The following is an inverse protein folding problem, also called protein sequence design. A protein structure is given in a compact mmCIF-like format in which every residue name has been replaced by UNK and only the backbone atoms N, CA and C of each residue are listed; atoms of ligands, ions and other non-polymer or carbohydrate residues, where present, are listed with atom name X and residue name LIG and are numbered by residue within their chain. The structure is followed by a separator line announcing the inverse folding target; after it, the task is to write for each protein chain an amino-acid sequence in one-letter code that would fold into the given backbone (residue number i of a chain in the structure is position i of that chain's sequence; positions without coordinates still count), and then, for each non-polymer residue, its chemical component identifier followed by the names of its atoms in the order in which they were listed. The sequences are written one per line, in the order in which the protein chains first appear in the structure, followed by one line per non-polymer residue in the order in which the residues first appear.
data_IF_697923227207
#
_entry.id   IF_697923227207
#
_cell.length_a   1.000
_cell.length_b   1.000
_cell.length_c   1.000
_cell.angle_alpha   90.00
_cell.angle_beta   90.00
_cell.angle_gamma   90.00
#
_symmetry.space_group_name_H-M   'P 1'
#
loop_
_entity.id
_entity.type
_entity.pdbx_description
1 polymer ?
#
# COMPACT_ATOMS: atom_id res chain seq x y z
N UNK A 1 6.60 -14.49 -4.32
CA UNK A 1 6.43 -13.42 -3.66
C UNK A 1 6.80 -13.71 -2.31
N UNK A 2 6.89 -12.82 -1.21
CA UNK A 2 7.03 -13.67 -0.03
C UNK A 2 5.36 -12.66 0.67
N UNK A 3 4.88 -13.31 1.37
CA UNK A 3 3.97 -12.70 3.05
C UNK A 3 4.57 -12.00 3.53
N UNK A 4 3.53 -10.83 4.18
CA UNK A 4 3.88 -10.49 4.98
C UNK A 4 3.56 -11.29 6.57
N UNK A 5 4.30 -10.70 7.48
CA UNK A 5 3.07 -11.43 9.07
C UNK A 5 3.26 -11.02 10.05
N UNK A 6 2.10 -10.74 10.80
CA UNK A 6 1.75 -10.29 11.50
C UNK A 6 1.14 -11.05 12.82
N UNK A 7 2.03 -11.00 13.93
CA UNK A 7 2.05 -12.04 14.95
C UNK A 7 2.27 -11.32 16.45
N UNK A 8 1.74 -11.53 17.83
CA UNK A 8 2.60 -10.74 18.84
C UNK A 8 2.87 -12.06 19.48
N UNK A 9 3.99 -11.10 20.66
CA UNK A 9 4.97 -12.50 22.24
C UNK A 9 3.68 -11.89 22.83
N UNK A 10 3.33 -13.37 23.37
CA UNK A 10 2.50 -13.51 24.94
C UNK A 10 3.24 -12.82 25.94
N UNK A 11 2.23 -11.68 26.67
CA UNK A 11 2.74 -11.47 28.36
C UNK A 11 3.01 -12.86 29.09
N UNK A 12 1.83 -13.67 28.96
CA UNK A 12 1.93 -15.10 30.06
C UNK A 12 2.39 -16.11 29.32
N UNK A 13 2.41 -17.05 29.36
CA UNK A 13 2.55 -18.29 28.74
C UNK A 13 1.43 -19.04 28.69
N UNK A 14 0.58 -19.03 29.75
CA UNK A 14 -0.70 -19.69 30.78
C UNK A 14 -2.04 -19.05 29.85
N UNK A 15 -1.89 -17.94 29.19
CA UNK A 15 -2.92 -17.33 28.64
C UNK A 15 -3.50 -18.03 27.55
N UNK A 16 -4.30 -18.45 27.74
CA UNK A 16 -5.27 -19.43 26.21
C UNK A 16 -6.10 -18.62 25.41
N UNK A 17 -6.23 -17.09 26.34
CA UNK A 17 -7.01 -16.33 25.51
C UNK A 17 -6.13 -15.58 24.40
N UNK A 18 -6.34 -15.11 23.17
CA UNK A 18 -5.91 -14.61 22.30
C UNK A 18 -6.75 -12.86 22.21
N UNK A 19 -5.28 -12.05 21.65
CA UNK A 19 -6.07 -10.75 21.30
C UNK A 19 -6.45 -10.59 19.77
N UNK A 20 -7.51 -9.85 19.90
CA UNK A 20 -7.83 -9.57 18.43
C UNK A 20 -7.29 -8.49 17.67
N UNK A 21 -7.48 -8.41 16.68
CA UNK A 21 -6.91 -7.51 15.08
C UNK A 21 -7.76 -7.06 13.72
N UNK A 22 -8.16 -5.72 14.03
CA UNK A 22 -8.83 -4.85 13.02
C UNK A 22 -7.73 -4.08 11.92
N UNK A 23 -7.22 -4.78 10.54
CA UNK A 23 -6.39 -3.76 10.41
C UNK A 23 -6.52 -3.25 9.31
N UNK A 24 -6.05 -1.89 8.66
CA UNK A 24 -6.05 -0.87 7.85
C UNK A 24 -4.79 -0.24 6.77
N UNK A 25 -5.12 -0.83 5.58
CA UNK A 25 -4.05 -0.78 4.97
C UNK A 25 -3.65 0.52 3.75
N UNK A 26 -3.13 1.32 3.94
CA UNK A 26 -3.80 2.20 2.53
C UNK A 26 -2.06 2.66 1.85
N UNK A 27 -2.17 1.61 0.56
CA UNK A 27 -1.00 2.01 -0.35
C UNK A 27 -1.47 3.48 -1.44
N UNK A 28 -0.65 3.92 -1.11
CA UNK A 28 0.08 4.92 -2.27
C UNK A 28 0.64 4.98 -3.49
N UNK A 29 -0.27 4.41 -4.52
CA UNK A 29 0.85 4.12 -6.04
C UNK A 29 0.10 5.55 -7.18
N UNK A 30 1.19 5.24 -8.05
CA UNK A 30 0.95 6.00 -9.14
C UNK A 30 0.98 7.83 -8.75
N UNK A 31 1.29 7.74 -7.67
CA UNK A 31 1.16 9.43 -7.50
C UNK A 31 2.82 9.94 -8.02
N UNK A 32 2.59 11.47 -7.92
CA UNK A 32 3.64 12.27 -8.81
C UNK A 32 5.04 12.09 -7.58
N UNK A 33 4.74 11.23 -6.35
CA UNK A 33 5.33 11.35 -5.00
C UNK A 33 6.71 10.89 -5.63
N UNK A 34 8.22 10.86 -5.24
CA UNK A 34 9.62 10.97 -5.31
C UNK A 34 9.28 8.93 -4.66
N UNK A 35 9.08 8.68 -4.09
CA UNK A 35 8.30 7.81 -3.06
C UNK A 35 7.05 7.50 -3.14
N UNK A 36 6.13 5.65 -2.93
CA UNK A 36 5.34 5.61 -2.86
C UNK A 36 5.21 5.65 -1.42
N UNK A 37 4.08 5.24 -1.20
CA UNK A 37 3.66 5.09 1.04
C UNK A 37 2.81 4.05 0.63
N UNK A 38 2.87 3.38 2.18
CA UNK A 38 2.26 2.33 2.84
C UNK A 38 2.06 2.44 4.05
N UNK A 39 0.60 2.83 4.11
CA UNK A 39 0.28 3.49 5.85
C UNK A 39 -0.29 2.13 6.31
N UNK A 40 -0.07 2.06 7.75
CA UNK A 40 -0.70 0.95 8.34
C UNK A 40 -0.99 1.25 9.60
N UNK A 41 -2.45 0.24 9.87
CA UNK A 41 -3.05 0.92 11.30
C UNK A 41 -3.30 -0.82 11.50
N UNK A 42 -3.05 -0.94 13.21
CA UNK A 42 -3.04 -1.63 13.86
C UNK A 42 -4.16 -1.17 14.72
N UNK A 43 -5.07 -2.08 15.09
CA UNK A 43 -6.59 -1.48 15.92
C UNK A 43 -6.21 -3.24 17.12
N UNK A 44 -5.79 -3.00 17.98
CA UNK A 44 -5.32 -4.28 19.00
C UNK A 44 -6.42 -4.37 20.22
N UNK A 45 -7.40 -5.09 20.53
CA UNK A 45 -7.78 -5.49 21.77
C UNK A 45 -6.77 -6.13 23.05
N UNK A 46 -7.05 -6.56 24.63
CA UNK A 46 -6.50 -6.97 24.97
C UNK A 46 -5.07 -6.96 25.26
N UNK A 47 -4.79 -5.69 24.90
CA UNK A 47 -3.37 -5.19 25.31
C UNK A 47 -2.68 -6.06 26.19
N UNK A 48 -2.91 -5.84 26.97
CA UNK A 48 -2.52 -6.30 28.42
C UNK A 48 -2.09 -8.02 28.39
N UNK A 49 -2.50 -8.70 27.42
CA UNK A 49 -1.98 -10.45 26.70
C UNK A 49 -0.92 -9.89 26.16
N UNK A 50 -0.10 -8.31 25.21
CA UNK A 50 0.88 -8.47 24.89
C UNK A 50 2.33 -8.08 25.14
N UNK A 51 3.21 -8.40 25.01
CA UNK A 51 4.47 -7.92 25.53
C UNK A 51 4.81 -7.23 24.06
N UNK A 52 4.89 -8.10 22.76
CA UNK A 52 5.20 -7.35 21.92
C UNK A 52 4.71 -7.66 20.67
N UNK A 53 3.90 -6.74 20.03
CA UNK A 53 3.33 -6.57 18.15
C UNK A 53 4.46 -7.13 17.34
N UNK A 54 4.54 -8.01 16.31
CA UNK A 54 5.90 -8.11 15.15
C UNK A 54 5.53 -8.24 14.39
N UNK A 55 5.57 -7.46 13.09
CA UNK A 55 5.29 -7.00 11.80
C UNK A 55 6.20 -7.59 10.78
N UNK A 56 6.38 -8.45 9.99
CA UNK A 56 7.31 -8.83 9.22
C UNK A 56 6.77 -8.29 7.46
N UNK A 57 7.91 -7.20 6.95
CA UNK A 57 8.12 -6.79 5.99
C UNK A 57 8.92 -7.70 4.93
N UNK A 58 8.41 -7.89 3.20
CA UNK A 58 9.01 -8.94 3.06
C UNK A 58 10.49 -7.87 1.83
N UNK A 59 10.81 -6.96 2.48
CA UNK A 59 11.63 -5.60 1.84
C UNK A 59 12.41 -5.43 3.05
N UNK A 60 13.81 -4.51 2.83
CA UNK A 60 14.42 -4.00 3.21
C UNK A 60 13.88 -2.78 3.88
N UNK A 61 13.80 -2.23 5.12
CA UNK A 61 13.24 -1.07 5.77
C UNK A 61 14.82 -0.34 6.18
N UNK A 62 15.45 1.02 6.08
CA UNK A 62 16.21 1.50 6.15
C UNK A 62 16.04 2.36 7.13
N UNK A 63 16.89 2.22 7.98
CA UNK A 63 16.93 2.84 9.35
C UNK A 63 17.83 4.20 9.45
N UNK A 64 18.64 4.38 8.31
CA UNK A 64 19.12 5.48 8.17
C UNK A 64 18.59 6.53 7.30
N UNK A 65 17.56 6.08 6.49
CA UNK A 65 16.64 6.91 6.11
C UNK A 65 15.49 7.18 6.39
N UNK A 66 15.50 7.54 7.71
CA UNK A 66 13.84 7.55 8.42
C UNK A 66 12.63 6.91 7.47
N UNK A 67 12.67 5.87 7.03
CA UNK A 67 11.25 5.31 6.05
C UNK A 67 10.10 5.01 7.09
N UNK A 68 10.23 5.10 8.29
CA UNK A 68 8.95 4.98 8.91
C UNK A 68 8.83 6.32 10.04
N UNK A 69 7.60 6.64 9.41
CA UNK A 69 6.73 7.89 9.83
C UNK A 69 5.76 7.68 10.98
N UNK A 70 5.46 8.14 12.01
CA UNK A 70 4.19 8.30 12.88
C UNK A 70 3.15 8.99 12.56
N UNK A 71 2.50 8.36 11.85
CA UNK A 71 0.98 8.94 12.03
C UNK A 71 0.10 9.55 12.75
N UNK A 72 0.03 8.82 14.30
CA UNK A 72 -0.78 8.44 14.89
C UNK A 72 -0.75 10.06 15.39
N UNK A 73 0.28 11.26 15.58
CA UNK A 73 -0.03 12.42 15.49
C UNK A 73 -1.37 13.26 14.57
N UNK A 74 -0.94 12.77 13.16
CA UNK A 74 -2.15 13.33 12.39
C UNK A 74 -3.52 12.74 12.69
N UNK A 75 -4.13 11.74 13.50
CA UNK A 75 -5.03 11.78 13.93
C UNK A 75 -5.67 12.48 15.12
N UNK A 76 -4.76 13.74 15.73
CA UNK A 76 -5.76 14.93 16.45
C UNK A 76 -6.96 15.41 15.70
N UNK A 77 -6.97 15.45 15.22
CA UNK A 77 -7.93 16.13 13.98
C UNK A 77 -8.69 15.66 13.69
N UNK A 78 -9.69 15.63 14.05
CA UNK A 78 -11.24 14.93 14.18
C UNK A 78 -11.97 14.59 12.88
N UNK A 79 -11.43 15.67 12.07
CA UNK A 79 -11.92 15.31 10.63
C UNK A 79 -11.05 14.43 9.89
N UNK A 80 -9.98 14.35 10.03
CA UNK A 80 -8.61 13.10 9.34
C UNK A 80 -9.38 12.17 10.08
N UNK A 81 -9.35 11.66 11.48
CA UNK A 81 -10.20 10.54 12.06
C UNK A 81 -11.50 10.32 11.59
N UNK A 82 -12.34 10.83 11.44
CA UNK A 82 -13.49 10.70 10.94
C UNK A 82 -13.72 10.43 9.61
N UNK A 83 -12.68 10.79 8.54
CA UNK A 83 -12.59 10.47 7.36
C UNK A 83 -11.60 8.85 7.27
N UNK A 84 -11.17 8.81 7.89
CA UNK A 84 -9.66 7.53 7.90
C UNK A 84 -10.67 6.62 7.79
N UNK A 85 -11.95 7.08 9.31
CA UNK A 85 -12.34 5.40 10.22
C UNK A 85 -14.02 5.44 9.61
N UNK A 86 -14.42 6.55 8.42
CA UNK A 86 -15.95 6.86 7.85
C UNK A 86 -16.57 6.96 8.66
N UNK A 87 -16.48 7.15 9.85
CA UNK A 87 -17.60 7.53 11.33
C UNK A 87 -17.31 9.30 12.02
N UNK A 88 -18.18 9.60 12.39
CA UNK A 88 -18.11 11.08 13.18
C UNK A 88 -17.35 10.82 14.21
N UNK A 89 -16.27 11.22 14.83
CA UNK A 89 -15.69 11.13 15.83
C UNK A 89 -15.25 12.59 16.19
N UNK A 90 -14.95 12.38 17.62
CA UNK A 90 -14.47 13.51 18.19
C UNK A 90 -13.00 12.75 18.55
N UNK A 91 -11.94 13.96 19.38
CA UNK A 91 -10.36 13.67 19.42
C UNK A 91 -10.14 14.15 20.68
N UNK A 92 -9.68 13.94 21.98
CA UNK A 92 -8.99 14.01 22.94
C UNK A 92 -7.84 13.78 23.53
N UNK A 93 -7.10 14.41 23.88
CA UNK A 93 -6.09 14.14 24.17
C UNK A 93 -5.66 13.67 25.77
N UNK A 94 -5.68 12.74 26.04
CA UNK A 94 -5.70 11.69 27.15
C UNK A 94 -4.19 11.97 27.69
N UNK A 95 -3.56 11.78 27.08
CA UNK A 95 -1.82 11.55 27.50
C UNK A 95 -0.92 12.31 26.49
N UNK A 96 -1.00 14.18 27.02
CA UNK A 96 -0.19 14.88 26.01
C UNK A 96 1.29 14.26 25.63
N UNK A 97 1.05 14.46 23.62
CA UNK A 97 2.18 13.63 23.04
C UNK A 97 2.25 12.15 22.93
N UNK A 98 0.99 10.97 23.46
CA UNK A 98 1.38 10.11 23.85
C UNK A 98 0.19 9.31 23.43
N UNK A 99 -1.09 9.69 24.05
CA UNK A 99 -2.12 9.15 23.72
C UNK A 99 -3.59 9.86 23.38
N UNK A 100 -4.26 9.54 22.79
CA UNK A 100 -5.32 10.22 21.95
C UNK A 100 -6.49 9.39 22.13
N UNK A 101 -7.52 9.78 23.14
CA UNK A 101 -8.98 9.17 23.29
C UNK A 101 -10.12 9.18 21.98
N UNK A 102 -10.79 8.71 20.98
CA UNK A 102 -11.15 8.74 20.09
C UNK A 102 -13.12 8.46 20.60
N UNK A 103 -13.41 9.34 20.96
CA UNK A 103 -14.79 9.21 21.25
C UNK A 103 -16.08 9.12 19.92
N UNK A 104 -17.21 8.26 19.78
CA UNK A 104 -18.56 8.40 18.98
C UNK A 104 -18.97 9.85 19.32
N UNK A 105 -20.26 9.99 18.83
CA UNK A 105 -21.09 11.15 18.94
C UNK A 105 -21.72 10.93 20.06
N UNK A 106 -21.96 9.52 20.83
CA UNK A 106 -22.51 9.71 22.52
C UNK A 106 -21.47 10.30 23.26
N UNK A 107 -20.24 10.23 22.77
CA UNK A 107 -19.02 10.53 24.27
C UNK A 107 -18.89 9.29 24.48
N UNK A 108 -18.77 8.07 23.96
CA UNK A 108 -18.44 7.10 24.93
C UNK A 108 -16.79 6.86 23.83
N UNK A 109 -15.73 6.33 24.13
CA UNK A 109 -14.47 5.99 23.86
C UNK A 109 -14.96 4.61 23.08
N UNK A 110 -14.46 4.54 22.11
CA UNK A 110 -14.60 3.18 20.87
C UNK A 110 -12.52 3.43 21.02
N UNK A 111 -11.49 3.64 20.76
CA UNK A 111 -10.55 3.18 20.93
C UNK A 111 -9.78 4.44 21.16
N UNK A 112 -8.35 3.87 21.84
CA UNK A 112 -7.44 4.95 21.88
C UNK A 112 -6.03 5.17 20.62
N UNK A 113 -5.61 5.91 20.11
CA UNK A 113 -4.77 6.31 19.45
C UNK A 113 -3.16 6.33 20.11
N UNK A 114 -2.29 5.25 19.82
CA UNK A 114 -0.98 5.78 20.88
C UNK A 114 -0.02 6.32 19.67
N UNK A 115 0.69 8.06 20.06
CA UNK A 115 1.96 8.35 19.09
C UNK A 115 3.08 7.46 19.67
N UNK A 116 3.52 6.79 18.25
CA UNK A 116 4.43 6.33 18.17
C UNK A 116 5.54 6.85 18.32
N UNK A 117 6.73 7.04 19.18
CA UNK A 117 8.35 6.91 18.95
C UNK A 117 8.78 6.01 18.38
N UNK A 118 9.41 6.59 17.29
CA UNK A 118 9.53 5.55 16.53
C UNK A 118 11.12 5.18 16.85
N UNK A 119 11.73 5.95 17.67
CA UNK A 119 13.53 5.28 18.03
C UNK A 119 13.14 4.60 19.13
N UNK A 120 12.05 5.14 20.02
CA UNK A 120 11.67 4.22 21.21
C UNK A 120 10.84 3.13 21.52
N UNK A 121 10.12 3.41 20.43
CA UNK A 121 8.98 1.96 20.76
C UNK A 121 9.09 0.81 19.45
N UNK A 122 9.58 1.03 18.46
CA UNK A 122 10.04 0.38 17.49
C UNK A 122 11.49 -0.29 17.18
N UNK A 123 11.67 -1.40 17.26
CA UNK A 123 12.69 -2.09 16.95
C UNK A 123 12.78 -2.77 15.83
N UNK A 124 13.91 -2.33 14.99
CA UNK A 124 14.06 -2.92 13.72
C UNK A 124 14.69 -4.16 13.61
N UNK A 125 14.56 -5.48 13.27
CA UNK A 125 15.82 -6.43 12.85
C UNK A 125 15.57 -6.88 11.64
N UNK A 126 16.58 -6.94 11.36
CA UNK A 126 17.05 -7.09 9.61
C UNK A 126 17.09 -9.02 9.39
N UNK A 127 16.62 -9.37 8.55
CA UNK A 127 16.61 -10.74 8.24
C UNK A 127 17.07 -11.15 6.61
N UNK A 128 17.14 -12.09 6.81
CA UNK A 128 17.85 -12.42 4.64
C UNK A 128 16.98 -11.72 3.75
N UNK A 129 15.86 -11.85 4.28
CA UNK A 129 14.15 -12.00 3.35
C UNK A 129 13.34 -10.71 3.74
N UNK A 130 14.04 -9.61 4.47
CA UNK A 130 13.32 -8.92 4.87
C UNK A 130 13.36 -7.88 6.39
N UNK A 131 12.25 -7.38 6.91
CA UNK A 131 12.32 -6.70 7.91
C UNK A 131 11.60 -6.77 9.12
N UNK A 132 11.60 -7.18 10.03
CA UNK A 132 10.56 -7.43 11.31
C UNK A 132 10.79 -6.22 11.71
N UNK A 133 9.64 -5.43 11.70
CA UNK A 133 9.25 -4.82 12.88
C UNK A 133 8.52 -4.98 14.15
N UNK A 134 9.04 -4.67 15.50
CA UNK A 134 8.71 -4.80 16.59
C UNK A 134 8.40 -3.75 17.30
N UNK A 135 7.19 -3.69 17.70
CA UNK A 135 6.18 -2.26 18.59
C UNK A 135 6.37 -2.50 20.09
N UNK A 136 7.15 -2.15 20.85
CA UNK A 136 6.91 -2.45 22.59
C UNK A 136 5.61 -2.59 23.31
N UNK A 137 5.18 -3.12 23.89
CA UNK A 137 3.75 -3.30 24.71
C UNK A 137 4.51 -3.10 26.34
N UNK A 138 5.19 -4.06 26.48
CA UNK A 138 5.39 -3.91 27.80
C UNK A 138 6.75 -3.11 28.35
N UNK A 139 6.55 -2.52 29.60
CA UNK A 139 7.52 -1.54 30.07
C UNK A 139 6.90 0.04 29.36
N UNK A 140 6.08 0.14 28.99
CA UNK A 140 5.57 1.09 28.55
C UNK A 140 4.32 2.07 29.47
N UNK A 141 4.02 2.60 30.19
CA UNK A 141 3.20 2.59 31.71
C UNK A 141 2.10 3.51 30.71
N UNK A 142 2.00 4.21 29.64
CA UNK A 142 1.09 4.78 28.71
C UNK A 142 0.22 3.47 28.31
N UNK A 143 0.62 2.31 28.16
CA UNK A 143 -0.37 0.82 27.05
C UNK A 143 -0.61 0.14 28.13
N UNK A 144 0.36 -0.18 29.42
CA UNK A 144 0.25 -1.28 29.76
C UNK A 144 -0.94 -1.69 30.93
N UNK A 145 -1.94 -0.59 31.37
CA UNK A 145 -3.11 -0.30 32.03
C UNK A 145 -3.94 0.18 31.05
N UNK A 146 -4.24 0.13 29.84
CA UNK A 146 -5.11 0.52 29.17
C UNK A 146 -6.49 -0.41 28.78
N UNK A 147 -7.70 -0.33 29.50
CA UNK A 147 -8.48 -1.32 28.92
C UNK A 147 -9.49 -1.48 27.41
N UNK A 148 -9.17 -0.13 27.10
CA UNK A 148 -9.53 0.22 25.49
C UNK A 148 -8.88 -0.34 24.33
N UNK A 149 -9.60 -0.70 22.89
CA UNK A 149 -8.81 -1.23 21.95
C UNK A 149 -8.08 0.36 22.06
N UNK A 150 -6.32 0.08 21.63
CA UNK A 150 -5.36 0.64 20.88
C UNK A 150 -5.27 0.86 19.32
N UNK A 151 -5.33 1.69 19.25
CA UNK A 151 -4.58 2.21 17.50
C UNK A 151 -3.55 2.22 17.47
N UNK A 152 -2.46 1.38 16.59
CA UNK A 152 -0.90 1.72 15.88
C UNK A 152 -1.25 2.68 14.62
N UNK A 153 -0.80 3.95 13.98
CA UNK A 153 -1.05 4.07 12.62
C UNK A 153 0.80 4.57 12.30
N UNK A 154 1.09 4.03 11.40
CA UNK A 154 2.55 4.46 11.08
C UNK A 154 2.42 4.40 9.33
N UNK A 155 3.95 4.91 9.06
CA UNK A 155 3.91 4.83 7.37
C UNK A 155 5.35 4.52 7.06
N UNK A 156 5.05 3.59 5.93
CA UNK A 156 6.56 3.63 5.32
C UNK A 156 7.14 4.19 3.77
N UNK A 157 7.96 5.35 4.15
CA UNK A 157 7.88 5.69 2.63
C UNK A 157 8.74 5.12 2.42
N UNK A 158 8.37 4.86 0.66
CA UNK A 158 9.93 3.67 -0.04
C UNK A 158 9.39 4.03 -1.43
N UNK A 159 10.87 4.39 -1.78
CA UNK A 159 10.84 5.13 -3.36
C UNK A 159 9.85 3.75 -4.51
N UNK A 160 10.42 2.91 -3.86
CA UNK A 160 9.18 1.62 -4.80
C UNK A 160 8.60 0.76 -3.51
N UNK A 161 7.82 -0.39 -4.12
CA UNK A 161 7.71 -1.32 -3.29
C UNK A 161 7.30 -2.88 -4.34
N UNK A 162 8.38 -3.28 -4.96
CA UNK A 162 8.68 -3.94 -5.78
C UNK A 162 8.59 -5.27 -5.61
N UNK A 163 8.36 -5.67 -4.24
CA UNK A 163 7.83 -6.88 -3.64
C UNK A 163 6.52 -7.11 -3.63
N UNK A 164 5.84 -5.87 -3.43
CA UNK A 164 4.39 -5.73 -4.02
C UNK A 164 3.83 -5.32 -5.19
N UNK A 165 4.40 -4.57 -5.66
CA UNK A 165 3.41 -3.77 -7.04
C UNK A 165 4.81 -4.20 -8.17
N UNK A 166 4.01 -5.04 -9.26
CA UNK A 166 4.67 -5.64 -10.29
C UNK A 166 4.89 -4.50 -11.69
N UNK A 167 5.77 -4.10 -12.12
CA UNK A 167 4.72 -3.07 -13.93
C UNK A 167 5.57 -4.20 -14.63
N UNK A 168 4.50 -4.36 -15.45
CA UNK A 168 4.96 -5.40 -16.59
C UNK A 168 4.64 -4.44 -17.55
N UNK A 169 5.75 -4.32 -18.68
CA UNK A 169 6.16 -3.91 -19.53
C UNK A 169 6.04 -5.02 -20.90
N UNK A 170 4.54 -5.09 -21.49
CA UNK A 170 4.57 -5.96 -22.23
C UNK A 170 5.83 -6.13 -23.81
N UNK A 171 6.15 -6.87 -23.53
CA UNK A 171 7.77 -6.85 -24.90
C UNK A 171 7.25 -7.06 -26.15
N UNK A 172 5.40 -7.69 -26.32
CA UNK A 172 4.69 -8.56 -27.36
C UNK A 172 3.76 -7.32 -27.84
N UNK A 173 3.36 -5.62 -27.53
CA UNK A 173 2.52 -5.48 -27.63
C UNK A 173 2.69 -3.95 -28.77
N UNK A 174 3.12 -3.93 -29.50
CA UNK A 174 3.69 -2.74 -30.62
C UNK A 174 3.21 -1.57 -30.29
N UNK A 175 2.53 -0.57 -30.50
CA UNK A 175 1.81 0.90 -30.16
C UNK A 175 1.62 1.17 -29.07
N UNK A 176 0.94 -0.50 -28.22
CA UNK A 176 0.17 0.09 -27.03
C UNK A 176 0.58 0.21 -25.90
N UNK A 177 2.14 -0.24 -26.06
CA UNK A 177 2.77 -0.75 -24.91
C UNK A 177 3.37 0.74 -24.98
N UNK A 178 3.49 1.66 -25.87
CA UNK A 178 4.31 3.12 -25.62
C UNK A 178 3.47 4.01 -24.96
N UNK A 179 1.91 3.48 -24.74
CA UNK A 179 0.90 4.10 -24.05
C UNK A 179 0.65 3.65 -22.77
N UNK A 180 0.25 2.54 -22.54
CA UNK A 180 -0.15 2.19 -21.10
C UNK A 180 0.85 1.06 -20.59
N UNK A 181 1.21 0.99 -19.71
CA UNK A 181 1.57 0.45 -18.68
C UNK A 181 0.81 -0.60 -17.29
N UNK A 182 0.42 -1.72 -17.56
CA UNK A 182 -0.02 -2.77 -16.27
C UNK A 182 0.92 -2.40 -15.48
N UNK A 183 0.08 -2.74 -14.37
CA UNK A 183 1.02 -3.16 -12.92
C UNK A 183 0.06 -3.81 -12.36
N UNK A 184 0.01 -4.71 -11.24
CA UNK A 184 -0.38 -5.49 -10.21
C UNK A 184 0.33 -5.37 -9.07
N UNK A 185 -1.17 -5.73 -8.30
CA UNK A 185 -0.62 -5.17 -6.59
C UNK A 185 -1.19 -6.48 -6.29
N UNK A 186 0.53 -7.60 -5.44
CA UNK A 186 0.36 -9.14 -5.00
C UNK A 186 0.27 -9.04 -3.28
N UNK A 187 -0.48 -8.32 -2.25
CA UNK A 187 -0.07 -8.36 -1.32
C UNK A 187 -0.92 -9.24 -0.34
N UNK A 188 0.08 -10.20 0.03
CA UNK A 188 -0.40 -11.82 1.12
C UNK A 188 0.20 -11.06 2.72
N UNK A 189 -0.88 -11.50 3.46
CA UNK A 189 -0.44 -11.67 5.15
C UNK A 189 -0.63 -12.74 5.61
N UNK A 190 0.27 -13.73 6.42
CA UNK A 190 0.12 -15.02 7.28
C UNK A 190 -0.15 -15.48 6.55
N UNK A 191 0.43 -16.13 4.81
CA UNK A 191 0.46 -16.86 3.94
C UNK A 191 1.28 -17.54 4.42
N UNK A 192 1.44 -19.31 5.12
CA UNK A 192 2.37 -19.89 5.41
C UNK A 192 3.33 -20.43 4.38
N UNK A 193 2.04 -20.68 2.96
CA UNK A 193 2.93 -21.29 1.62
C UNK A 193 4.53 -20.10 1.11
N UNK A 194 4.36 -19.15 1.54
CA UNK A 194 5.05 -17.64 1.09
C UNK A 194 5.70 -17.31 2.67
N UNK A 195 5.62 -17.66 3.53
CA UNK A 195 6.88 -17.37 4.42
C UNK A 195 8.18 -18.64 4.49
N UNK A 196 9.27 -18.11 5.13
CA UNK A 196 10.25 -18.51 4.76
C UNK A 196 10.28 -20.10 6.22
N UNK A 197 10.94 -20.60 6.38
CA UNK A 197 10.98 -21.85 7.47
C UNK A 197 11.31 -21.12 8.57
N UNK A 198 12.61 -20.45 8.50
CA UNK A 198 12.92 -19.85 9.44
C UNK A 198 12.20 -18.43 10.39
N UNK A 199 11.28 -17.48 9.38
CA UNK A 199 10.29 -17.12 9.81
C UNK A 199 9.55 -17.39 10.62
N UNK A 200 8.88 -19.20 10.39
CA UNK A 200 7.71 -19.71 10.42
C UNK A 200 8.00 -20.48 12.25
N UNK A 201 9.81 -20.77 12.34
CA UNK A 201 9.97 -21.46 13.55
C UNK A 201 9.73 -19.86 14.29
N UNK A 202 10.43 -19.25 14.05
CA UNK A 202 10.07 -17.65 14.98
C UNK A 202 8.55 -17.18 15.40
N UNK A 203 7.96 -17.48 14.14
CA UNK A 203 6.37 -17.96 14.48
C UNK A 203 5.64 -18.31 15.82
N UNK A 204 5.94 -19.63 15.36
CA UNK A 204 5.84 -20.93 16.24
C UNK A 204 5.89 -21.20 17.18
N UNK A 205 7.19 -20.31 17.99
CA UNK A 205 7.81 -20.14 18.81
C UNK A 205 7.04 -20.30 20.42
N UNK A 206 6.68 -20.67 21.68
CA UNK A 206 5.83 -21.21 22.27
C UNK A 206 5.30 -19.74 23.39
N UNK A 207 6.03 -18.79 23.04
CA UNK A 207 6.01 -17.59 23.38
C UNK A 207 4.72 -16.54 22.63
N UNK A 208 4.92 -17.22 21.63
CA UNK A 208 3.99 -16.40 20.18
C UNK A 208 2.83 -16.88 19.90
N UNK A 209 1.96 -15.61 18.91
CA UNK A 209 0.99 -16.22 18.85
C UNK A 209 0.20 -15.58 17.55
N UNK A 210 -0.38 -16.06 16.97
CA UNK A 210 -1.06 -14.97 15.85
C UNK A 210 -2.39 -14.38 16.58
N UNK A 211 -2.74 -13.00 16.17
CA UNK A 211 -4.14 -12.32 16.55
C UNK A 211 -5.38 -13.40 15.76
N UNK A 212 -5.89 -13.43 16.79
CA UNK A 212 -7.53 -13.49 15.95
C UNK A 212 -7.75 -12.41 15.12
N UNK A 213 -8.19 -12.37 13.89
CA UNK A 213 -8.24 -11.75 12.98
C UNK A 213 -9.49 -11.29 12.71
N UNK A 214 -10.14 -9.77 12.66
CA UNK A 214 -11.52 -9.47 12.97
C UNK A 214 -12.08 -9.11 11.47
N UNK A 215 -10.85 -7.86 10.58
CA UNK A 215 -11.50 -7.60 9.79
C UNK A 215 -9.97 -6.78 9.06
N UNK A 216 -9.91 -6.78 7.97
CA UNK A 216 -8.96 -6.12 7.16
C UNK A 216 -9.50 -5.02 5.69
N UNK A 217 -9.18 -3.98 6.34
CA UNK A 217 -9.08 -2.67 5.12
C UNK A 217 -8.36 -2.50 4.39
N UNK A 218 -8.32 -2.71 3.22
CA UNK A 218 -7.07 -1.99 2.34
C UNK A 218 -7.62 -0.90 1.63
N UNK A 219 -6.77 0.09 1.21
CA UNK A 219 -7.55 0.98 0.37
C UNK A 219 -6.14 1.42 -0.55
N UNK A 220 -6.53 0.78 -2.36
CA UNK A 220 -5.43 1.06 -3.19
C UNK A 220 -5.72 2.90 -3.86
N UNK A 221 -4.69 3.99 -2.85
CA UNK A 221 -4.85 4.87 -3.16
C UNK A 221 -4.00 5.31 -4.99
N UNK A 222 -4.97 5.61 -5.86
CA UNK A 222 -4.17 6.14 -7.04
C UNK A 222 -4.65 6.92 -7.63
N UNK A 223 -3.82 7.57 -8.78
CA UNK A 223 -4.56 8.21 -10.01
C UNK A 223 -5.75 8.33 -10.53
N UNK A 224 -6.62 9.44 -10.60
CA UNK A 224 -7.98 9.01 -11.44
C UNK A 224 -7.65 8.57 -13.04
N UNK A 225 -6.66 8.76 -13.49
CA UNK A 225 -6.34 8.00 -14.61
C UNK A 225 -5.80 6.74 -14.90
N UNK A 226 -5.60 6.54 -13.85
CA UNK A 226 -5.55 4.64 -13.50
C UNK A 226 -6.83 3.76 -13.73
N UNK A 227 -6.62 2.93 -14.70
CA UNK A 227 -7.70 2.33 -14.61
C UNK A 227 -7.79 0.75 -14.17
N UNK A 228 -8.60 0.29 -13.06
CA UNK A 228 -8.31 -0.94 -12.93
C UNK A 228 -9.41 -2.04 -13.24
N UNK A 229 -8.60 -3.09 -13.79
CA UNK A 229 -9.03 -4.51 -14.37
C UNK A 229 -10.20 -5.11 -13.46
N UNK A 230 -9.15 -5.39 -12.54
CA UNK A 230 -10.09 -6.15 -11.62
C UNK A 230 -11.21 -5.51 -10.39
N UNK A 231 -12.55 -6.44 -10.14
CA UNK A 231 -13.43 -5.98 -9.54
C UNK A 231 -13.33 -6.93 -8.15
N UNK A 232 -13.73 -6.70 -7.26
CA UNK A 232 -14.24 -6.76 -6.11
C UNK A 232 -13.53 -6.11 -4.84
N UNK A 233 -13.38 -4.41 -4.88
CA UNK A 233 -13.32 -3.55 -4.36
C UNK A 233 -15.03 -3.14 -3.71
N UNK A 234 -15.21 -2.68 -2.46
CA UNK A 234 -16.29 -2.41 -1.76
C UNK A 234 -16.98 -0.88 -2.52
N UNK A 235 -16.13 -0.15 -2.44
CA UNK A 235 -16.89 1.17 -2.91
C UNK A 235 -15.13 2.20 -3.29
N UNK A 236 -15.42 3.00 -4.45
CA UNK A 236 -14.81 3.93 -4.74
C UNK A 236 -15.02 5.04 -4.70
N UNK A 237 -13.78 6.12 -3.94
CA UNK A 237 -14.21 7.34 -3.67
C UNK A 237 -12.83 8.82 -4.39
N UNK A 238 -13.44 9.50 -4.41
CA UNK A 238 -12.44 10.42 -4.93
C UNK A 238 -11.92 10.79 -3.19
N UNK A 239 -10.54 11.49 -3.22
CA UNK A 239 -10.46 11.97 -1.99
C UNK A 239 -10.54 13.59 -2.14
N UNK A 240 -11.31 14.11 -0.64
CA UNK A 240 -11.28 15.24 -0.25
C UNK A 240 -10.32 15.65 0.00
N UNK A 241 -10.02 16.94 -1.02
CA UNK A 241 -8.49 17.45 -0.74
C UNK A 241 -8.69 18.22 0.36
N UNK A 242 -9.05 19.02 1.29
CA UNK A 242 -9.13 20.07 2.08
C UNK A 242 -9.08 19.10 3.50
N UNK A 243 -8.97 17.36 3.71
CA UNK A 243 -8.72 16.73 4.70
C UNK A 243 -7.10 15.84 4.28
N UNK A 244 -7.32 15.28 2.90
CA UNK A 244 -6.04 14.95 2.76
C UNK A 244 -4.87 15.03 2.17
N UNK A 245 -4.80 16.18 2.13
CA UNK A 245 -4.19 17.60 1.85
C UNK A 245 -2.94 17.25 2.56
N UNK A 246 -3.74 17.91 4.38
CA UNK A 246 -2.52 17.80 5.67
C UNK A 246 -2.74 16.57 6.02
N UNK A 247 -3.21 15.28 5.57
CA UNK A 247 -2.83 14.01 5.98
C UNK A 247 -1.59 13.68 5.38
N UNK A 248 -1.52 13.84 3.77
CA UNK A 248 0.18 13.97 2.92
C UNK A 248 1.22 15.00 3.41
N UNK A 249 0.54 15.89 3.10
CA UNK A 249 1.59 16.93 3.22
C UNK A 249 2.88 16.39 4.99
N UNK A 250 2.19 15.45 5.63
CA UNK A 250 2.92 15.45 7.05
C UNK A 250 4.56 15.56 6.91
N UNK A 251 4.93 15.77 5.39
CA UNK A 251 6.49 15.45 5.12
C UNK A 251 6.76 16.73 3.89
N UNK A 252 6.04 18.22 4.02
CA UNK A 252 6.74 19.08 3.14
C UNK A 252 6.33 18.41 1.92
N UNK A 253 5.56 17.77 1.14
CA UNK A 253 5.25 17.57 -0.16
C UNK A 253 3.65 17.95 -0.36
N UNK A 254 4.07 19.22 -1.03
CA UNK A 254 2.32 19.91 -1.32
C UNK A 254 1.81 19.42 -2.56
N UNK A 255 0.91 18.19 -2.29
CA UNK A 255 0.33 17.52 -3.82
C UNK A 255 -1.16 17.57 -3.37
N UNK A 256 -1.73 18.43 -4.25
CA UNK A 256 -3.14 18.25 -4.61
C UNK A 256 -3.39 16.71 -4.65
N UNK A 257 -4.55 16.45 -3.52
CA UNK A 257 -4.92 14.85 -3.55
C UNK A 257 -6.34 14.77 -4.28
N UNK A 258 -7.04 15.90 -4.93
CA UNK A 258 -7.96 16.08 -5.46
C UNK A 258 -8.24 14.94 -7.10
N UNK A 259 -7.06 14.66 -7.57
CA UNK A 259 -6.71 13.70 -8.73
C UNK A 259 -6.96 12.43 -8.21
N UNK A 260 -7.15 11.85 -6.63
CA UNK A 260 -6.91 10.92 -6.15
C UNK A 260 -8.12 10.29 -5.72
N UNK A 261 -8.00 8.65 -6.19
CA UNK A 261 -8.85 8.19 -5.82
C UNK A 261 -8.72 6.70 -5.22
N UNK A 262 -9.37 6.61 -4.25
CA UNK A 262 -9.52 5.66 -2.77
C UNK A 262 -10.57 4.44 -3.27
N UNK A 263 -9.85 2.89 -3.78
CA UNK A 263 -10.33 1.85 -4.18
C UNK A 263 -10.08 0.99 -2.68
N UNK A 264 -11.68 0.86 -2.16
CA UNK A 264 -11.58 0.31 -0.79
C UNK A 264 -12.27 -1.24 -0.79
N UNK A 265 -10.88 -2.25 -0.59
CA UNK A 265 -10.96 -3.39 -0.34
C UNK A 265 -11.57 -3.95 1.01
N UNK A 266 -12.21 -4.71 1.43
CA UNK A 266 -12.93 -5.25 2.99
C UNK A 266 -13.01 -6.43 2.79
N UNK A 267 -12.19 -7.14 4.13
CA UNK A 267 -12.49 -8.44 4.42
C UNK A 267 -12.63 -8.68 5.69
N UNK A 268 -13.96 -9.45 5.78
CA UNK A 268 -13.57 -9.78 7.59
C UNK A 268 -13.78 -11.63 7.28
N UNK A 269 -12.70 -11.76 8.79
CA UNK A 269 -12.48 -13.42 9.02
C UNK A 269 -13.61 -13.91 9.85
N UNK A 270 -14.06 -15.61 9.44
CA UNK A 270 -14.42 -16.20 10.20
C UNK A 270 -13.78 -17.21 11.30
N UNK A 271 -12.21 -17.70 10.49
CA UNK A 271 -11.82 -18.90 10.91
C UNK A 271 -10.04 -18.55 10.47
N UNK A 272 -10.21 -18.32 9.51
CA UNK A 272 -8.94 -17.86 8.56
C UNK A 272 -7.90 -16.95 9.39
N UNK A 273 -6.56 -17.16 9.03
CA UNK A 273 -5.71 -16.38 9.20
C UNK A 273 -4.99 -15.60 8.54
N UNK A 274 -5.14 -15.90 6.95
CA UNK A 274 -4.36 -15.62 5.98
C UNK A 274 -5.57 -14.54 5.24
N UNK A 275 -4.69 -13.39 4.56
CA UNK A 275 -5.04 -12.77 3.53
C UNK A 275 -4.80 -12.32 2.20
N UNK A 276 -5.10 -12.64 1.08
CA UNK A 276 -4.07 -12.53 -0.13
C UNK A 276 -5.17 -11.34 -1.25
N UNK A 277 -4.57 -10.51 -1.22
CA UNK A 277 -5.35 -9.70 -2.35
C UNK A 277 -4.17 -9.13 -3.41
N UNK A 278 -5.28 -9.82 -4.73
CA UNK A 278 -4.64 -9.46 -6.20
C UNK A 278 -5.09 -8.83 -7.02
N UNK A 279 -4.65 -7.52 -7.38
CA UNK A 279 -5.47 -6.13 -8.01
C UNK A 279 -4.58 -5.82 -9.11
N UNK A 280 -4.68 -5.93 -10.31
CA UNK A 280 -4.25 -5.41 -12.20
C UNK A 280 -5.16 -3.68 -12.20
N UNK A 281 -3.95 -3.08 -12.82
CA UNK A 281 -4.40 -1.80 -13.30
C UNK A 281 -3.50 -1.64 -14.45
N UNK A 282 -3.97 -0.40 -15.05
CA UNK A 282 -3.31 0.19 -16.31
C UNK A 282 -3.23 1.82 -16.41
N UNK A 283 -2.21 2.25 -15.96
CA UNK A 283 -1.96 3.25 -16.15
C UNK A 283 -1.52 4.02 -17.55
N UNK A 284 -2.49 5.45 -18.03
CA UNK A 284 -1.33 5.43 -19.14
C UNK A 284 -0.74 6.70 -19.34
N UNK A 285 -0.07 6.21 -19.52
CA UNK A 285 1.34 7.23 -20.09
C UNK A 285 1.49 8.27 -20.88
N UNK A 286 1.78 9.80 -20.45
CA UNK A 286 1.54 10.92 -20.94
C UNK A 286 3.08 10.89 -22.25
N UNK A 287 2.82 9.92 -23.02
CA UNK A 287 3.99 10.36 -23.76
C UNK A 287 3.67 11.21 -25.58
N UNK A 288 3.25 12.46 -25.30
CA UNK A 288 2.83 12.98 -26.49
C UNK A 288 3.84 12.87 -27.43
N UNK A 289 5.06 13.50 -27.26
CA UNK A 289 6.15 13.57 -27.56
C UNK A 289 6.71 12.11 -28.27
N UNK A 290 6.71 11.05 -28.08
CA UNK A 290 6.84 9.97 -28.71
C UNK A 290 5.85 9.38 -29.60
N UNK A 291 4.47 9.84 -29.31
CA UNK A 291 3.39 9.71 -30.45
C UNK A 291 4.07 10.37 -31.73
N UNK A 292 3.84 11.71 -31.05
CA UNK A 292 4.36 12.73 -32.40
C UNK A 292 6.09 12.20 -33.52
N UNK A 293 6.86 11.69 -32.32
CA UNK A 293 7.43 11.24 -33.15
C UNK A 293 7.13 9.85 -34.34
N UNK A 294 6.67 8.62 -33.61
CA UNK A 294 6.46 7.99 -34.55
C UNK A 294 4.96 8.18 -35.80
N UNK A 295 4.58 9.29 -35.25
CA UNK A 295 3.21 9.84 -36.48
C UNK A 295 4.30 10.17 -37.54
N UNK A 296 5.32 11.07 -37.43
CA UNK A 296 6.22 11.48 -38.32
C UNK A 296 7.08 10.71 -39.19
N UNK A 297 7.27 9.79 -38.45
CA UNK A 297 8.37 8.27 -39.16
C UNK A 297 7.50 7.88 -39.73
N UNK A 298 6.16 7.12 -39.21
CA UNK A 298 5.05 6.62 -40.24
C UNK A 298 4.73 6.89 -41.15
N UNK A 299 4.34 8.37 -41.13
CA UNK A 299 4.00 9.64 -42.30
C UNK A 299 5.27 9.51 -43.50
N UNK A 300 6.56 9.99 -43.29
CA UNK A 300 7.88 9.35 -43.73
C UNK A 300 7.89 8.12 -44.19
N UNK A 301 7.62 7.39 -43.97
CA UNK A 301 7.57 5.82 -44.16
C UNK A 301 6.80 5.30 -45.44
N UNK A 302 5.47 5.68 -44.98
CA UNK A 302 4.19 5.69 -45.82
C UNK A 302 4.41 6.59 -47.16
N UNK A 303 4.87 8.06 -47.42
CA UNK A 303 5.25 8.72 -48.52
C UNK A 303 6.40 8.07 -49.18
N UNK A 304 7.56 7.58 -48.67
CA UNK A 304 8.66 6.58 -49.33
C UNK A 304 7.95 5.80 -49.89
N UNK A 305 7.26 4.85 -49.42
CA UNK A 305 6.39 3.25 -50.13
C UNK A 305 5.82 3.58 -50.93
N UNK A 306 5.01 4.85 -50.92
CA UNK A 306 4.02 5.17 -51.76
C UNK A 306 4.39 6.14 -52.97
N UNK A 307 5.96 6.12 -53.04
CA UNK A 307 6.84 6.68 -54.06
C UNK A 307 7.38 5.54 -54.89
N UNK A 308 7.89 4.35 -53.84
CA UNK A 308 8.02 3.16 -54.72
C UNK A 308 6.86 2.47 -55.14
N UNK A 309 5.65 2.54 -54.40
CA UNK A 309 4.53 1.67 -55.30
C UNK A 309 4.49 2.64 -56.82
N UNK A 310 4.17 3.53 -56.28
CA UNK A 310 3.78 5.02 -57.60
C UNK A 310 4.71 4.53 -58.77
N UNK A 311 6.04 3.92 -58.88
CA UNK A 311 7.09 3.50 -59.72
C UNK A 311 7.42 2.71 -60.27
N UNK A 312 6.36 1.41 -59.79
CA UNK A 312 5.83 0.05 -60.41
C UNK A 312 5.77 -0.06 -61.60
N UNK A 313 4.50 0.27 -62.35
CA UNK A 313 3.79 0.28 -63.38
C UNK A 313 4.87 1.03 -64.18
N UNK A 314 5.62 2.15 -64.49
CA UNK A 314 6.93 2.58 -65.05
C UNK A 314 8.14 1.44 -65.21
N UNK A 315 8.04 0.68 -64.24
CA UNK A 315 9.35 -0.41 -64.24
C UNK A 315 8.92 -1.63 -64.84
N UNK A 316 7.69 -2.11 -64.73
CA UNK A 316 7.18 -2.56 -65.52
C UNK A 316 6.97 -2.79 -66.80
N UNK A 317 6.54 -1.16 -67.23
CA UNK A 317 6.42 -1.23 -68.64
C UNK A 317 7.83 -0.74 -69.48
N UNK A 318 8.72 -1.14 -68.72
CA UNK A 318 10.35 -0.13 -69.19
C UNK A 318 10.37 -2.09 -69.47
N UNK A 319 10.57 -2.53 -68.82
CA UNK A 319 11.16 -4.29 -68.42
C UNK A 319 9.83 -4.94 -69.75
N UNK A 320 9.08 -4.86 -69.63
CA UNK A 320 8.22 -5.06 -71.06
C UNK A 320 8.20 -4.63 -72.53
N UNK A 321 9.19 -3.66 -72.77
CA UNK A 321 9.79 -2.92 -74.05
C UNK A 321 11.59 -3.61 -73.88
N UNK A 322 11.84 -3.58 -73.09
CA UNK A 322 13.47 -4.40 -72.98
C UNK A 322 13.09 -6.00 -73.61
N UNK A 323 12.30 -6.47 -73.00
CA UNK A 323 12.06 -8.29 -73.39
C UNK A 323 11.40 -8.14 -74.77
N UNK A 324 11.28 -6.98 -75.56
CA UNK A 324 10.67 -7.00 -76.81
C UNK A 324 11.18 -6.13 -77.84
N UNK A 325 12.99 -6.20 -77.12
CA UNK A 325 13.56 -5.96 -78.80
C UNK A 325 14.76 -6.98 -77.88
#
# INVERSE_FOLDING_TARGET
MQSFALWYEKRNLTDTEKATVVLNFNLWTECKWENSYFDIGIKVDKLKLINKINFFFPFEINENKLEIMDLGRTLKEANVTSAIFNENYSVTEKVKGKLLDVSNIEKQIVFSVYELDICENIDLEKLSDGTLLSIKIKGNPSLEDLDTNVYFRFRIAKSDFNEMIHKYSANKGGLQNLINSTSTVDFRLNNVRSLNSTLLEKIEAKNNNYFDMKSIHFLLMTKSHVQLQSSGYMNARKLESDIWNDYVEFNSIKENTEDIIAYHYKYNFDKSKDYDLFVKYTVEKTVFWKYFWCTILLGALGSILGNIISKIPYWLCQLVTFIRK
#
